data_IF_060287450753
#
_entry.id   IF_060287450753
#
_cell.length_a   1.000
_cell.length_b   1.000
_cell.length_c   1.000
_cell.angle_alpha   90.00
_cell.angle_beta   90.00
_cell.angle_gamma   90.00
#
_symmetry.space_group_name_H-M   'P 1'
#
loop_
_entity.id
_entity.type
_entity.pdbx_description
1 polymer ?
#
# COMPACT_ATOMS: atom_id res chain seq x y z
N UNK A 1 -23.32 -5.34 9.39
CA UNK A 1 -22.42 -6.11 8.29
C UNK A 1 -21.46 -6.04 8.44
N UNK A 2 -20.85 -6.40 9.54
CA UNK A 2 -19.13 -6.85 9.27
C UNK A 2 -18.79 -7.65 8.69
N UNK A 3 -18.32 -7.45 7.77
CA UNK A 3 -17.08 -8.30 6.91
C UNK A 3 -16.68 -8.91 7.35
N UNK A 4 -16.41 -9.91 7.78
CA UNK A 4 -15.31 -10.93 8.44
C UNK A 4 -13.78 -10.61 8.18
N UNK A 5 -13.05 -10.51 9.24
CA UNK A 5 -11.85 -9.41 8.79
C UNK A 5 -11.51 -10.78 7.99
N UNK A 6 -11.39 -11.74 7.77
CA UNK A 6 -10.73 -12.97 6.70
C UNK A 6 -11.36 -12.80 5.25
N UNK A 7 -12.69 -12.14 4.84
CA UNK A 7 -12.75 -12.40 4.26
C UNK A 7 -12.12 -10.96 3.02
N UNK A 8 -11.53 -9.89 3.42
CA UNK A 8 -10.78 -9.02 3.12
C UNK A 8 -9.35 -9.53 2.73
N UNK A 9 -8.69 -10.14 3.40
CA UNK A 9 -7.57 -10.71 3.67
C UNK A 9 -7.57 -11.91 2.69
N UNK A 10 -8.13 -12.93 2.55
CA UNK A 10 -7.70 -14.00 1.73
C UNK A 10 -8.48 -13.63 0.40
N UNK A 11 -9.19 -12.54 0.33
CA UNK A 11 -9.97 -12.64 -1.37
C UNK A 11 -9.98 -11.38 -1.83
N UNK A 12 -10.16 -10.36 -0.95
CA UNK A 12 -9.79 -8.79 -1.22
C UNK A 12 -8.50 -8.16 -1.54
N UNK A 13 -6.97 -8.42 -0.63
CA UNK A 13 -5.97 -7.78 -0.78
C UNK A 13 -5.33 -9.01 -1.62
N UNK A 14 -5.16 -10.03 -2.17
CA UNK A 14 -4.72 -10.44 -3.28
C UNK A 14 -5.09 -10.22 -4.90
N UNK A 15 -6.26 -10.01 -5.00
CA UNK A 15 -6.67 -8.69 -6.20
C UNK A 15 -5.96 -7.73 -6.31
N UNK A 16 -6.03 -6.91 -5.03
CA UNK A 16 -5.52 -5.30 -5.06
C UNK A 16 -4.03 -5.24 -5.02
N UNK A 17 -3.39 -6.00 -4.29
CA UNK A 17 -2.20 -6.33 -4.83
C UNK A 17 -1.46 -6.67 -6.14
N UNK A 18 -2.12 -7.41 -6.98
CA UNK A 18 -2.18 -8.33 -7.85
C UNK A 18 -2.48 -6.82 -8.97
N UNK A 19 -3.53 -6.17 -9.31
CA UNK A 19 -3.47 -4.84 -9.77
C UNK A 19 -2.76 -3.81 -9.36
N UNK A 20 -2.05 -3.96 -8.34
CA UNK A 20 -1.15 -2.82 -8.02
C UNK A 20 -1.49 -1.54 -7.47
N UNK A 21 -2.59 -1.91 -6.87
CA UNK A 21 -3.80 -1.02 -5.81
C UNK A 21 -3.22 -0.82 -4.17
N UNK A 22 -2.59 -1.49 -3.86
CA UNK A 22 -2.12 -2.07 -2.47
C UNK A 22 -0.90 -2.67 -2.22
N UNK A 23 -0.16 -1.66 -1.87
CA UNK A 23 1.47 -2.47 -0.91
C UNK A 23 1.29 -2.95 0.06
N UNK A 24 2.20 -3.92 0.59
CA UNK A 24 2.49 -4.49 1.96
C UNK A 24 3.92 -4.08 2.50
N UNK A 25 3.48 -3.45 3.41
CA UNK A 25 4.99 -2.90 4.36
C UNK A 25 5.47 -3.47 5.33
N UNK A 26 6.56 -3.02 6.18
CA UNK A 26 6.53 -3.63 7.35
C UNK A 26 5.81 -2.81 8.29
N UNK A 27 5.32 -1.86 8.16
CA UNK A 27 4.44 -0.63 9.01
C UNK A 27 3.11 -1.59 8.26
N UNK A 28 2.63 -1.81 7.56
CA UNK A 28 0.83 -2.84 7.24
C UNK A 28 0.44 -2.44 5.84
N UNK A 29 -0.69 -1.94 5.78
CA UNK A 29 -1.00 -1.77 4.03
C UNK A 29 -0.98 -0.66 3.89
N UNK A 30 -0.37 0.14 2.50
CA UNK A 30 -0.26 1.45 2.25
C UNK A 30 -1.23 1.19 0.66
N UNK A 31 -1.93 2.68 0.18
CA UNK A 31 -2.93 2.41 -0.83
C UNK A 31 -1.31 2.87 -1.84
N UNK A 32 -1.12 2.27 -2.83
CA UNK A 32 -0.70 3.03 -4.07
C UNK A 32 -0.78 4.11 -5.26
N UNK A 33 0.11 4.89 -5.72
CA UNK A 33 0.14 5.95 -6.24
C UNK A 33 -1.29 5.47 -7.19
N UNK A 34 -1.28 3.79 -7.74
CA UNK A 34 -2.44 3.36 -8.77
C UNK A 34 -3.59 4.14 -8.15
N UNK A 35 -4.06 3.41 -6.64
CA UNK A 35 -5.04 3.49 -6.11
C UNK A 35 -5.65 5.13 -6.02
N UNK A 36 -4.80 5.91 -5.48
CA UNK A 36 -5.22 7.25 -5.45
C UNK A 36 -5.36 7.88 -6.53
N UNK A 37 -4.41 7.32 -7.92
CA UNK A 37 -5.30 8.35 -8.98
C UNK A 37 -6.81 7.78 -8.95
N UNK A 38 -6.86 6.47 -9.29
CA UNK A 38 -8.58 5.40 -9.58
C UNK A 38 -8.77 6.13 -8.51
N UNK A 39 -9.15 6.99 -7.50
CA UNK A 39 -10.09 6.99 -6.08
C UNK A 39 -9.89 8.96 -7.24
N UNK A 40 -9.43 9.48 -7.48
CA UNK A 40 -9.46 10.43 -7.78
C UNK A 40 -8.59 11.75 -7.15
N UNK A 41 -7.72 11.03 -6.15
CA UNK A 41 -7.16 11.40 -4.93
C UNK A 41 -5.57 11.87 -5.40
N UNK A 42 -4.88 12.99 -4.53
CA UNK A 42 -3.86 13.62 -5.21
C UNK A 42 -2.79 12.10 -3.82
N UNK A 43 -1.63 11.48 -4.61
CA UNK A 43 -1.29 11.06 -3.61
C UNK A 43 -0.43 11.43 -2.81
N UNK A 44 -0.13 11.15 -1.19
CA UNK A 44 1.06 11.61 -0.19
C UNK A 44 2.09 11.62 -0.95
N UNK A 45 2.82 12.36 -0.47
CA UNK A 45 4.07 12.92 -0.98
C UNK A 45 4.61 11.51 -0.47
N UNK A 46 5.67 11.29 -1.59
CA UNK A 46 6.55 9.78 -1.26
C UNK A 46 7.24 9.70 -0.05
N UNK A 47 6.74 8.98 1.40
CA UNK A 47 7.63 8.80 2.80
C UNK A 47 9.22 8.16 2.27
N UNK A 48 9.90 8.86 2.12
CA UNK A 48 11.49 7.91 1.91
C UNK A 48 11.06 6.78 2.58
N UNK A 49 11.35 5.69 1.82
CA UNK A 49 11.63 4.23 2.08
C UNK A 49 12.64 3.96 3.08
N UNK A 50 12.83 3.77 4.33
CA UNK A 50 14.13 3.48 5.02
C UNK A 50 15.22 2.41 4.44
N UNK A 51 15.07 2.37 3.47
CA UNK A 51 16.32 1.78 2.51
C UNK A 51 16.99 3.25 1.97
N UNK A 52 16.48 4.26 2.18
CA UNK A 52 17.23 5.63 1.56
C UNK A 52 18.29 6.40 2.83
N UNK A 53 17.68 5.71 3.97
CA UNK A 53 18.40 6.10 5.44
C UNK A 53 19.46 5.26 5.81
N UNK A 54 20.44 4.20 4.90
CA UNK A 54 21.38 3.77 5.36
C UNK A 54 22.49 3.87 4.33
N UNK A 55 22.28 4.58 3.29
CA UNK A 55 23.07 4.63 1.99
C UNK A 55 23.83 5.71 2.50
N UNK A 56 23.36 6.61 3.71
CA UNK A 56 24.18 8.24 3.44
C UNK A 56 25.59 7.99 5.00
N UNK A 57 25.92 7.25 4.19
CA UNK A 57 27.49 7.26 5.31
C UNK A 57 28.52 6.78 4.60
N UNK A 58 29.14 7.57 3.33
CA UNK A 58 30.53 7.94 3.25
C UNK A 58 31.26 8.81 3.65
#
# INVERSE_FOLDING_TARGET
LSEDRGTLEDVVEPYLIQQGFLVRTARGRMASAKAWRHLGLTPPPRQPQPADLFESKE
#
